data_IF_317796778163
#
_entry.id   IF_317796778163
#
_cell.length_a   1.000
_cell.length_b   1.000
_cell.length_c   1.000
_cell.angle_alpha   90.00
_cell.angle_beta   90.00
_cell.angle_gamma   90.00
#
_symmetry.space_group_name_H-M   'P 1'
#
loop_
_entity.id
_entity.type
_entity.pdbx_description
1 polymer ?
#
# COMPACT_ATOMS: atom_id res chain seq x y z
N UNK A 1 -4.83 39.14 4.97
CA UNK A 1 -5.68 38.36 3.56
C UNK A 1 -5.22 37.13 2.98
N UNK A 2 -3.81 37.60 2.73
CA UNK A 2 -2.99 36.38 1.90
C UNK A 2 -2.77 35.22 2.90
N UNK A 3 -2.37 35.59 4.11
CA UNK A 3 -1.66 34.24 4.87
C UNK A 3 -3.25 33.43 4.72
N UNK A 4 -4.41 33.95 5.31
CA UNK A 4 -5.65 33.19 5.22
C UNK A 4 -5.98 32.09 4.06
N UNK A 5 -5.54 33.08 2.87
CA UNK A 5 -5.53 31.97 1.76
C UNK A 5 -4.77 31.06 1.77
N UNK A 6 -3.18 31.13 1.96
CA UNK A 6 -2.02 30.24 2.11
C UNK A 6 -2.60 29.22 3.33
N UNK A 7 -2.98 29.55 4.17
CA UNK A 7 -2.95 28.38 5.20
C UNK A 7 -4.52 27.67 4.57
N UNK A 8 -5.79 27.83 4.19
CA UNK A 8 -6.88 27.20 3.58
C UNK A 8 -6.22 26.41 2.26
N UNK A 9 -5.32 27.18 1.56
CA UNK A 9 -4.53 26.11 0.41
C UNK A 9 -3.69 25.00 0.81
N UNK A 10 -2.81 25.27 2.12
CA UNK A 10 -2.39 23.97 2.64
C UNK A 10 -3.63 23.34 3.70
N UNK A 11 -4.77 23.65 4.08
CA UNK A 11 -5.59 22.30 4.57
C UNK A 11 -6.44 21.69 3.58
N UNK A 12 -6.58 22.45 2.51
CA UNK A 12 -6.87 21.46 0.88
C UNK A 12 -5.96 20.35 0.61
N UNK A 13 -4.71 20.67 0.29
CA UNK A 13 -3.37 20.21 0.09
C UNK A 13 -3.79 18.40 1.18
N UNK A 14 -3.33 19.38 2.88
CA UNK A 14 -3.12 17.69 3.55
C UNK A 14 -4.65 17.18 3.41
N UNK A 15 -5.99 17.46 3.29
CA UNK A 15 -7.05 16.57 3.01
C UNK A 15 -7.04 15.90 1.33
N UNK A 16 -6.34 16.25 0.30
CA UNK A 16 -5.64 15.85 -1.11
C UNK A 16 -5.05 15.05 -0.91
N UNK A 17 -4.10 14.57 0.04
CA UNK A 17 -3.33 14.08 0.17
C UNK A 17 -3.59 12.61 1.27
N UNK A 18 -4.11 12.99 2.10
CA UNK A 18 -5.28 11.67 2.67
C UNK A 18 -5.98 11.22 2.26
N UNK A 19 -6.90 12.08 1.22
CA UNK A 19 -7.71 11.20 0.26
C UNK A 19 -6.62 10.06 -1.07
N UNK A 20 -6.01 10.61 -1.26
CA UNK A 20 -5.16 9.66 -1.98
C UNK A 20 -4.65 8.44 -1.70
N UNK A 21 -4.18 8.65 -0.53
CA UNK A 21 -3.73 7.64 0.88
C UNK A 21 -4.88 6.45 0.69
N UNK A 22 -5.79 7.01 0.79
CA UNK A 22 -7.26 6.31 0.93
C UNK A 22 -7.38 5.55 0.17
N UNK A 23 -7.24 5.92 -1.08
CA UNK A 23 -8.01 5.71 -2.32
C UNK A 23 -7.06 4.23 -2.90
N UNK A 24 -5.42 4.69 -2.58
CA UNK A 24 -4.36 3.79 -2.67
C UNK A 24 -4.74 2.49 -1.80
N UNK A 25 -4.55 2.55 -0.64
CA UNK A 25 -5.00 1.54 0.24
C UNK A 25 -6.55 0.51 -0.33
N UNK A 26 -7.68 1.13 -0.19
CA UNK A 26 -9.01 0.26 -0.88
C UNK A 26 -8.83 -0.30 -2.56
N UNK A 27 -7.92 0.37 -2.94
CA UNK A 27 -6.93 0.01 -4.43
C UNK A 27 -6.42 -1.52 -3.83
N UNK A 28 -5.28 -1.60 -3.15
CA UNK A 28 -4.43 -2.77 -2.76
C UNK A 28 -5.57 -3.62 -1.82
N UNK A 29 -6.26 -3.70 -1.03
CA UNK A 29 -7.30 -4.19 -0.23
C UNK A 29 -8.20 -4.97 -1.41
N UNK A 30 -9.06 -3.93 -2.31
CA UNK A 30 -9.68 -4.89 -3.57
C UNK A 30 -9.17 -5.92 -4.38
N UNK A 31 -7.37 -5.26 -4.46
CA UNK A 31 -7.04 -6.48 -5.08
C UNK A 31 -6.56 -7.55 -4.12
N UNK A 32 -6.25 -7.31 -3.17
CA UNK A 32 -6.18 -8.62 -2.38
C UNK A 32 -7.23 -9.80 -2.64
N UNK A 33 -8.18 -9.06 -2.21
CA UNK A 33 -9.48 -9.83 -2.42
C UNK A 33 -9.76 -10.37 -3.38
N UNK A 34 -9.43 -9.94 -4.80
CA UNK A 34 -9.84 -10.33 -6.16
C UNK A 34 -8.83 -11.73 -6.27
N UNK A 35 -8.01 -11.77 -5.63
CA UNK A 35 -6.42 -12.59 -5.56
C UNK A 35 -7.24 -14.36 -4.83
N UNK A 36 -7.73 -13.98 -3.46
CA UNK A 36 -8.14 -15.05 -3.54
C UNK A 36 -9.15 -16.46 -3.50
N UNK A 37 -9.15 -16.29 -4.82
CA UNK A 37 -10.20 -16.88 -5.70
C UNK A 37 -10.77 -18.47 -4.33
N UNK A 38 -10.25 -18.86 -3.88
CA UNK A 38 -10.47 -20.63 -3.26
C UNK A 38 -11.03 -19.63 -1.73
N UNK A 39 -11.25 -18.54 -1.44
CA UNK A 39 -11.18 -18.02 0.17
C UNK A 39 -10.29 -18.62 1.08
N UNK A 40 -9.38 -19.34 0.71
CA UNK A 40 -9.05 -20.25 1.69
C UNK A 40 -7.92 -19.51 2.63
N UNK A 41 -7.60 -17.99 2.15
CA UNK A 41 -6.44 -17.31 2.65
C UNK A 41 -5.20 -17.83 1.87
N UNK A 42 -4.82 -18.50 1.42
CA UNK A 42 -3.84 -19.25 1.17
C UNK A 42 -3.04 -18.88 -0.55
N UNK A 43 -2.24 -17.89 -1.13
CA UNK A 43 -2.03 -17.58 -1.63
C UNK A 43 -1.02 -18.16 -2.59
N UNK A 44 -1.23 -18.54 -3.58
CA UNK A 44 -0.12 -19.28 -4.20
C UNK A 44 0.64 -18.63 -5.13
N UNK A 45 1.63 -19.04 -6.06
CA UNK A 45 2.70 -17.96 -6.66
C UNK A 45 2.14 -16.80 -7.58
N UNK A 46 1.40 -17.36 -8.23
CA UNK A 46 0.49 -16.75 -9.38
C UNK A 46 -0.08 -16.12 -8.92
N UNK A 47 -0.98 -15.90 -7.63
CA UNK A 47 -1.28 -14.55 -6.57
C UNK A 47 -1.15 -14.04 -6.41
N UNK A 48 0.63 -14.31 -5.65
CA UNK A 48 1.25 -13.15 -4.89
C UNK A 48 2.12 -12.55 -6.39
N UNK A 49 2.20 -13.16 -7.50
CA UNK A 49 2.86 -12.38 -8.93
C UNK A 49 1.49 -11.60 -9.53
N UNK A 50 0.45 -11.94 -9.24
CA UNK A 50 -0.49 -11.30 -9.74
C UNK A 50 -1.02 -9.84 -8.58
N UNK A 51 -0.73 -9.95 -7.39
CA UNK A 51 -1.37 -8.64 -6.59
C UNK A 51 0.57 -8.24 -6.33
N UNK A 52 1.61 -8.52 -6.75
CA UNK A 52 2.81 -7.50 -6.95
C UNK A 52 2.62 -6.55 -8.13
N UNK A 53 2.54 -7.52 -9.71
CA UNK A 53 2.25 -6.04 -10.76
C UNK A 53 0.84 -5.49 -10.66
N UNK A 54 0.01 -5.43 -9.82
CA UNK A 54 -1.30 -4.67 -9.38
C UNK A 54 -1.18 -3.80 -8.35
N UNK A 55 -0.17 -4.08 -7.83
CA UNK A 55 -0.03 -2.86 -6.57
C UNK A 55 1.01 -2.12 -7.28
N UNK A 56 1.97 -2.70 -8.10
CA UNK A 56 3.20 -1.44 -8.84
C UNK A 56 2.49 -1.09 -10.05
N UNK A 57 1.83 -1.25 -10.42
CA UNK A 57 0.35 0.07 -11.25
C UNK A 57 -0.14 1.22 -10.60
N UNK A 58 -0.09 1.29 -9.36
CA UNK A 58 -0.72 1.87 -8.65
C UNK A 58 0.16 3.31 -8.33
N UNK A 59 -0.38 4.43 -8.98
CA UNK A 59 0.32 5.63 -8.87
C UNK A 59 0.53 6.20 -7.79
N UNK A 60 1.62 6.60 -7.17
CA UNK A 60 2.00 7.19 -5.96
C UNK A 60 2.71 6.01 -5.10
N UNK A 61 2.60 4.92 -5.50
CA UNK A 61 3.06 3.61 -4.48
C UNK A 61 4.65 3.03 -5.82
N UNK A 62 5.60 3.12 -4.86
CA UNK A 62 6.52 2.34 -4.79
C UNK A 62 6.69 0.84 -4.12
N UNK A 63 7.00 0.13 -4.69
CA UNK A 63 6.71 -1.37 -3.89
C UNK A 63 8.96 -1.93 -3.95
N UNK A 64 9.38 -2.61 -2.85
CA UNK A 64 9.86 -3.72 -2.52
C UNK A 64 9.29 -4.69 -2.91
N UNK A 65 9.65 -5.01 -3.92
CA UNK A 65 8.96 -6.88 -4.56
C UNK A 65 9.94 -7.57 -3.66
N UNK A 66 11.14 -7.21 -3.69
CA UNK A 66 12.20 -8.15 -3.01
C UNK A 66 11.91 -8.61 -1.57
N UNK A 67 11.68 -7.77 -0.55
CA UNK A 67 11.14 -7.69 0.18
C UNK A 67 9.50 -8.34 0.76
N UNK A 68 8.28 -7.87 -0.52
CA UNK A 68 7.86 -8.08 -0.42
C UNK A 68 7.48 -9.68 -0.11
N UNK A 69 8.10 -10.42 -1.11
CA UNK A 69 8.25 -11.98 -1.73
C UNK A 69 8.76 -12.47 -0.37
N UNK A 70 9.60 -11.98 0.71
CA UNK A 70 10.32 -12.46 1.32
C UNK A 70 9.69 -12.72 2.79
N UNK A 71 8.93 -11.53 3.10
CA UNK A 71 7.67 -11.29 4.04
C UNK A 71 6.72 -12.34 3.86
N UNK A 72 5.62 -12.79 2.59
CA UNK A 72 5.27 -13.50 2.45
C UNK A 72 5.56 -14.96 2.26
N UNK A 73 6.62 -15.28 1.81
CA UNK A 73 7.47 -16.66 1.80
C UNK A 73 7.63 -17.07 3.43
N UNK A 74 8.20 -16.17 4.23
CA UNK A 74 8.28 -16.30 5.64
C UNK A 74 6.51 -16.77 6.50
N UNK A 75 5.76 -16.23 5.92
CA UNK A 75 4.39 -15.89 6.88
C UNK A 75 3.61 -17.15 6.43
N UNK A 76 4.05 -18.47 5.45
CA UNK A 76 3.15 -19.39 5.02
C UNK A 76 2.19 -18.82 3.59
N UNK A 77 2.43 -17.70 3.30
CA UNK A 77 1.62 -17.45 2.06
C UNK A 77 0.48 -16.70 2.41
N UNK A 78 0.02 -16.45 4.03
CA UNK A 78 -1.39 -15.76 4.17
C UNK A 78 -1.76 -14.88 3.98
N UNK A 79 -3.02 -14.35 2.95
CA UNK A 79 -3.33 -13.11 3.22
C UNK A 79 -2.94 -12.50 4.44
N UNK A 80 -2.98 -12.64 5.94
CA UNK A 80 -3.11 -11.95 6.80
C UNK A 80 -1.63 -11.27 6.78
N UNK A 81 -0.76 -12.11 5.85
CA UNK A 81 0.88 -11.47 6.18
C UNK A 81 0.35 -10.12 5.00
N UNK A 82 -0.19 -10.52 3.77
CA UNK A 82 -0.23 -9.15 3.07
C UNK A 82 -1.18 -8.40 3.60
N UNK A 83 -2.15 -8.21 4.73
CA UNK A 83 -2.39 -7.45 5.34
C UNK A 83 -1.64 -6.56 5.98
N UNK A 84 -0.75 -7.18 6.90
CA UNK A 84 0.34 -6.57 7.91
C UNK A 84 1.33 -6.00 7.20
N UNK A 85 1.56 -6.28 5.80
CA UNK A 85 2.39 -5.53 5.29
C UNK A 85 1.77 -4.24 4.78
N UNK A 86 0.80 -4.48 4.69
CA UNK A 86 -0.42 -3.04 4.07
C UNK A 86 -0.19 -1.84 5.39
N UNK A 87 -0.40 -2.50 6.39
CA UNK A 87 -0.44 -1.62 7.72
C UNK A 87 0.52 -0.68 7.36
N UNK A 88 2.15 -1.48 7.31
CA UNK A 88 2.80 -0.81 7.34
C UNK A 88 3.07 0.92 6.03
N UNK A 89 1.47 0.76 5.44
CA UNK A 89 1.67 2.15 4.70
C UNK A 89 0.98 2.78 5.58
N UNK A 90 0.47 2.55 6.22
CA UNK A 90 -0.45 3.32 7.37
C UNK A 90 0.32 4.23 8.47
N UNK A 91 2.02 3.41 8.09
CA UNK A 91 2.54 4.22 9.69
C UNK A 91 2.69 3.83 11.26
N UNK A 92 1.55 2.64 10.91
CA UNK A 92 1.10 2.53 12.42
C UNK A 92 1.96 1.18 13.62
N UNK A 93 2.80 1.06 12.76
CA UNK A 93 4.51 0.00 13.03
C UNK A 93 5.41 0.22 11.58
N UNK A 94 6.80 0.83 12.11
CA UNK A 94 7.57 -0.06 11.40
C UNK A 94 9.18 0.40 12.45
N UNK A 95 9.71 -0.70 13.32
CA UNK A 95 10.82 -0.42 14.00
C UNK A 95 12.13 0.03 13.45
N UNK A 96 12.35 -0.84 12.28
CA UNK A 96 13.57 -0.65 11.53
C UNK A 96 13.86 -0.54 10.10
N UNK A 97 13.00 0.43 9.16
CA UNK A 97 13.84 1.04 7.97
C UNK A 97 13.61 -0.08 6.75
N UNK A 98 12.63 -1.23 6.64
CA UNK A 98 12.30 -2.06 6.11
C UNK A 98 10.92 -1.69 5.55
N UNK A 99 10.89 -0.34 4.51
CA UNK A 99 9.60 -0.13 3.96
C UNK A 99 9.40 -0.86 2.88
N UNK A 100 8.18 -1.96 2.85
CA UNK A 100 8.30 -2.84 1.50
C UNK A 100 7.22 -1.50 0.27
N UNK A 101 6.30 -0.82 1.42
CA UNK A 101 5.62 0.43 0.24
C UNK A 101 5.99 1.89 1.01
N UNK A 102 6.49 2.88 -0.39
CA UNK A 102 6.47 3.77 -0.11
C UNK A 102 6.12 4.96 -1.13
N UNK A 103 5.22 5.66 -0.32
CA UNK A 103 5.10 6.64 -1.28
C UNK A 103 5.95 7.12 -1.77
N UNK A 104 5.56 7.05 -3.95
CA UNK A 104 6.28 7.97 -4.26
C UNK A 104 5.99 9.46 -4.69
N UNK A 105 7.30 10.03 -4.04
CA UNK A 105 7.16 11.51 -4.43
C UNK A 105 7.27 12.38 -5.23
N UNK A 106 6.68 11.25 -6.54
CA UNK A 106 6.97 12.01 -8.16
C UNK A 106 5.78 12.80 -8.40
N UNK A 107 5.86 14.03 -8.34
CA UNK A 107 5.32 15.35 -9.10
C UNK A 107 3.58 15.52 -8.05
N UNK A 108 3.41 16.48 -7.13
CA UNK A 108 2.73 17.36 -7.28
C UNK A 108 2.94 18.20 -8.36
#
# INVERSE_FOLDING_TARGET
MLEAQVKRSKDILDKMEQHVESHILQNILSTIFKVDKKNDGILDHDDISALLVNISMLHGVEVNEDLFRKKIRKSDRSINAVLEIVKNLLGEDDPAGERIFVFSSSNI
#
